data_IF_507790131222
#
_entry.id   IF_507790131222
#
_cell.length_a   1.000
_cell.length_b   1.000
_cell.length_c   1.000
_cell.angle_alpha   90.00
_cell.angle_beta   90.00
_cell.angle_gamma   90.00
#
_symmetry.space_group_name_H-M   'P 1'
#
loop_
_entity.id
_entity.type
_entity.pdbx_description
1 polymer ?
#
# COMPACT_ATOMS: atom_id res chain seq x y z
N UNK A 1 -19.33 12.12 -24.36
CA UNK A 1 -17.33 11.87 -24.68
C UNK A 1 -16.93 10.90 -22.90
N UNK A 2 -16.22 9.95 -23.06
CA UNK A 2 -15.72 9.62 -21.57
C UNK A 2 -14.39 10.46 -21.87
N UNK A 3 -14.01 11.27 -20.46
CA UNK A 3 -12.49 11.75 -20.39
C UNK A 3 -11.71 10.55 -20.20
N UNK A 4 -10.63 11.08 -20.75
CA UNK A 4 -9.21 10.24 -21.11
C UNK A 4 -8.37 10.64 -20.10
N UNK A 5 -7.29 10.09 -19.82
CA UNK A 5 -6.46 10.02 -17.98
C UNK A 5 -5.06 10.12 -18.75
N UNK A 6 -3.94 10.95 -18.13
CA UNK A 6 -3.21 11.24 -18.29
C UNK A 6 -1.72 11.22 -17.46
N UNK A 7 -0.62 10.55 -18.25
CA UNK A 7 0.67 11.40 -17.23
C UNK A 7 1.61 11.83 -18.25
N UNK A 8 2.40 12.58 -18.31
CA UNK A 8 3.69 13.02 -19.00
C UNK A 8 3.90 13.90 -18.00
N UNK A 9 5.05 13.90 -17.17
CA UNK A 9 5.88 15.17 -16.48
C UNK A 9 7.09 15.32 -17.49
N UNK A 10 7.27 16.35 -18.08
CA UNK A 10 8.50 16.49 -19.36
C UNK A 10 8.97 17.82 -18.35
N UNK A 11 9.57 17.68 -16.87
CA UNK A 11 11.11 18.21 -16.87
C UNK A 11 11.52 18.12 -15.19
N UNK A 12 11.70 17.04 -15.00
CA UNK A 12 12.29 16.56 -13.86
C UNK A 12 13.49 16.44 -13.41
N UNK A 13 14.07 17.63 -13.70
CA UNK A 13 15.57 18.31 -14.42
C UNK A 13 16.46 18.82 -12.91
N UNK A 14 15.06 19.22 -12.22
CA UNK A 14 15.63 20.22 -10.54
C UNK A 14 14.32 19.85 -9.64
N UNK A 15 15.31 18.45 -8.35
CA UNK A 15 14.70 18.17 -7.18
C UNK A 15 13.39 17.28 -7.33
N UNK A 16 13.97 16.32 -6.61
CA UNK A 16 13.00 14.90 -6.08
C UNK A 16 12.34 14.14 -7.09
N UNK A 17 13.13 13.60 -8.01
CA UNK A 17 13.40 13.06 -9.19
C UNK A 17 14.08 11.69 -9.28
N UNK A 18 14.23 10.04 -8.37
CA UNK A 18 15.22 9.14 -9.06
C UNK A 18 14.59 8.32 -9.45
N UNK A 19 15.08 8.19 -11.18
CA UNK A 19 14.88 7.35 -11.58
C UNK A 19 15.04 5.89 -11.15
N UNK A 20 14.07 4.77 -10.77
CA UNK A 20 14.17 4.20 -10.09
C UNK A 20 14.63 2.81 -11.07
N UNK A 21 15.61 2.50 -10.74
CA UNK A 21 16.22 0.71 -11.93
C UNK A 21 15.20 0.18 -10.78
N UNK A 22 14.38 -0.94 -12.22
CA UNK A 22 13.71 -1.60 -11.58
C UNK A 22 14.25 -2.95 -11.35
N UNK A 23 15.60 -3.30 -11.23
CA UNK A 23 16.76 -4.34 -10.99
C UNK A 23 17.37 -4.26 -9.94
N UNK A 24 16.60 -3.56 -8.73
CA UNK A 24 17.34 -3.79 -7.55
C UNK A 24 16.28 -5.14 -6.54
N UNK A 25 17.03 -6.13 -6.58
CA UNK A 25 16.30 -7.48 -5.40
C UNK A 25 15.91 -7.00 -3.90
N UNK A 26 16.05 -5.93 -3.72
CA UNK A 26 15.35 -5.02 -2.41
C UNK A 26 14.82 -3.72 -2.46
N UNK A 27 13.48 -3.68 -2.85
CA UNK A 27 12.57 -2.86 -3.11
C UNK A 27 12.85 -1.63 -1.69
N UNK A 28 13.53 -2.65 -0.57
CA UNK A 28 13.67 -1.50 0.47
C UNK A 28 15.44 -0.55 0.71
N UNK A 29 15.52 -0.75 -0.05
CA UNK A 29 16.60 0.08 -0.42
C UNK A 29 16.35 1.56 -1.11
N UNK A 30 15.71 0.83 -2.49
CA UNK A 30 14.89 1.89 -3.00
C UNK A 30 14.00 2.99 -2.09
N UNK A 31 13.49 2.66 -0.97
CA UNK A 31 12.15 3.25 -0.79
C UNK A 31 12.81 3.71 0.97
N UNK A 32 13.89 3.20 1.35
CA UNK A 32 15.17 3.77 2.18
C UNK A 32 15.51 5.41 1.89
N UNK A 33 16.32 5.28 0.55
CA UNK A 33 16.95 6.52 -0.33
C UNK A 33 16.17 7.38 -0.38
N UNK A 34 14.75 7.18 -0.11
CA UNK A 34 13.66 8.32 -0.44
C UNK A 34 13.15 8.88 0.23
N UNK A 35 12.95 8.12 1.41
CA UNK A 35 12.36 8.52 3.00
C UNK A 35 13.16 9.32 3.41
N UNK A 36 14.59 8.88 3.73
CA UNK A 36 15.77 9.71 4.16
C UNK A 36 15.92 11.36 3.45
N UNK A 37 15.25 11.33 2.09
CA UNK A 37 15.46 12.87 1.86
C UNK A 37 14.42 13.10 2.29
N UNK A 38 13.19 13.03 3.02
CA UNK A 38 11.84 13.73 3.18
C UNK A 38 12.17 13.66 4.45
N UNK A 39 12.11 12.38 5.40
CA UNK A 39 11.69 12.62 6.96
C UNK A 39 12.74 13.27 7.44
N UNK A 40 12.59 14.62 7.78
CA UNK A 40 13.28 15.58 8.61
C UNK A 40 12.89 16.01 9.68
N UNK A 41 11.70 14.98 10.54
CA UNK A 41 11.00 15.37 11.49
C UNK A 41 10.95 14.31 12.67
N UNK A 42 11.45 14.35 13.71
CA UNK A 42 11.10 12.93 14.83
C UNK A 42 9.80 12.70 14.96
N UNK A 43 10.07 11.45 15.30
CA UNK A 43 8.60 10.54 15.47
C UNK A 43 7.14 10.35 14.65
N UNK A 44 8.04 9.45 13.55
CA UNK A 44 7.45 9.46 12.20
C UNK A 44 7.23 7.82 12.35
N UNK A 45 6.32 7.37 11.51
CA UNK A 45 6.17 6.10 11.10
C UNK A 45 6.31 6.10 9.38
N UNK A 46 6.85 4.83 9.05
CA UNK A 46 6.78 5.01 7.13
C UNK A 46 5.99 3.51 7.12
N UNK A 47 5.65 3.38 5.72
CA UNK A 47 5.62 2.29 5.41
C UNK A 47 5.21 2.22 3.71
N UNK A 48 4.17 1.19 2.89
CA UNK A 48 3.66 1.32 1.93
C UNK A 48 2.14 1.23 2.04
N UNK A 49 1.68 1.40 0.46
CA UNK A 49 0.40 1.51 0.39
C UNK A 49 -0.06 0.32 0.80
N UNK A 50 0.57 -0.96 0.35
CA UNK A 50 0.27 -2.56 0.23
C UNK A 50 0.54 -3.13 1.87
N UNK A 51 0.67 -2.20 2.54
CA UNK A 51 1.27 -2.16 3.96
C UNK A 51 0.01 -2.25 5.05
N UNK A 52 -0.38 -0.56 4.59
CA UNK A 52 -1.08 -0.10 5.20
C UNK A 52 -2.48 -0.69 4.57
N UNK A 53 -2.92 -1.06 3.52
CA UNK A 53 -4.30 -1.70 3.16
C UNK A 53 -4.11 -2.83 3.25
N UNK A 54 -3.25 -4.09 3.89
CA UNK A 54 -3.44 -5.07 4.47
C UNK A 54 -3.60 -4.96 5.59
N UNK A 55 -3.37 -4.06 6.86
CA UNK A 55 -3.21 -4.04 8.23
C UNK A 55 -4.90 -3.45 7.81
N UNK A 56 -5.71 -2.43 7.29
CA UNK A 56 -6.90 -1.91 7.02
C UNK A 56 -7.99 -3.27 7.07
N UNK A 57 -7.16 -4.22 6.33
CA UNK A 57 -8.11 -5.13 5.51
C UNK A 57 -8.32 -6.21 6.49
N UNK A 58 -7.66 -6.37 7.62
CA UNK A 58 -7.20 -7.69 8.44
C UNK A 58 -8.75 -8.18 9.09
N UNK A 59 -9.50 -6.83 10.00
CA UNK A 59 -10.92 -7.38 10.08
C UNK A 59 -12.20 -8.05 9.66
N UNK A 60 -11.46 -7.94 8.17
CA UNK A 60 -12.62 -8.41 7.48
C UNK A 60 -12.09 -9.65 6.36
N UNK A 61 -10.85 -10.07 6.65
CA UNK A 61 -10.28 -11.46 5.72
C UNK A 61 -10.82 -12.50 6.43
N UNK A 62 -12.04 -12.96 6.98
CA UNK A 62 -13.21 -14.13 7.26
C UNK A 62 -13.34 -15.18 6.21
N UNK A 63 -13.01 -15.54 5.42
CA UNK A 63 -12.83 -16.71 5.01
C UNK A 63 -12.49 -17.72 4.99
N UNK A 64 -12.78 -18.75 5.54
CA UNK A 64 -11.93 -19.84 6.11
C UNK A 64 -11.22 -20.63 5.26
N UNK A 65 -11.03 -20.14 3.64
CA UNK A 65 -10.43 -21.25 3.10
C UNK A 65 -9.44 -20.23 2.30
N UNK A 66 -9.33 -19.25 2.92
CA UNK A 66 -8.18 -18.29 2.38
C UNK A 66 -7.51 -18.01 3.35
N UNK A 67 -6.73 -18.32 4.09
CA UNK A 67 -5.91 -17.67 5.62
C UNK A 67 -4.76 -16.62 4.98
N UNK A 68 -4.88 -15.61 4.67
CA UNK A 68 -4.02 -14.69 4.29
C UNK A 68 -3.40 -14.10 5.71
N UNK A 69 -3.12 -14.75 6.04
CA UNK A 69 -1.38 -14.59 7.51
C UNK A 69 -0.80 -13.45 6.63
N UNK A 70 -0.77 -12.84 7.69
CA UNK A 70 0.53 -11.72 7.11
C UNK A 70 1.53 -11.92 8.28
N UNK A 71 2.81 -10.78 7.84
CA UNK A 71 3.71 -10.79 8.58
C UNK A 71 4.33 -9.27 8.21
N UNK A 72 4.22 -8.34 8.86
CA UNK A 72 4.71 -7.05 9.08
C UNK A 72 5.77 -6.99 10.26
N UNK A 73 6.95 -6.16 9.34
CA UNK A 73 8.24 -5.65 10.45
C UNK A 73 8.51 -4.83 11.08
N UNK A 74 9.12 -4.26 11.91
CA UNK A 74 9.03 -3.01 12.07
C UNK A 74 10.26 -2.40 12.36
N UNK A 75 11.24 -1.81 12.24
CA UNK A 75 12.53 -1.31 12.78
C UNK A 75 12.54 0.34 12.17
N UNK A 76 13.65 0.34 13.43
CA UNK A 76 14.53 2.01 13.37
C UNK A 76 15.25 1.62 12.81
N UNK A 77 15.46 3.00 11.48
CA UNK A 77 16.35 2.73 10.92
C UNK A 77 17.40 4.10 11.01
N UNK A 78 16.49 5.33 11.32
CA UNK A 78 17.35 6.76 11.42
C UNK A 78 16.19 7.38 13.04
N UNK A 79 17.53 8.03 13.65
CA UNK A 79 17.49 8.60 15.07
C UNK A 79 15.56 7.38 16.16
N UNK A 80 14.14 8.11 15.15
CA UNK A 80 13.20 7.72 15.89
C UNK A 80 12.00 7.48 15.10
N UNK A 81 12.52 7.25 13.55
CA UNK A 81 11.52 6.49 12.33
C UNK A 81 11.61 5.56 12.27
N UNK A 82 10.10 4.52 12.67
CA UNK A 82 9.60 3.74 12.89
C UNK A 82 9.24 3.46 11.33
N UNK A 83 9.66 2.13 10.59
CA UNK A 83 9.70 1.65 8.96
C UNK A 83 9.00 0.48 9.06
N UNK A 84 7.68 0.24 8.59
CA UNK A 84 7.15 -1.11 8.27
C UNK A 84 7.17 -1.89 7.00
N UNK A 85 7.21 -2.55 6.91
CA UNK A 85 7.66 -3.84 5.55
C UNK A 85 7.22 -5.09 5.78
N UNK A 86 7.33 -5.67 4.62
CA UNK A 86 6.79 -7.20 4.57
C UNK A 86 8.00 -7.73 4.78
N UNK A 87 7.70 -9.16 5.79
CA UNK A 87 8.66 -9.93 6.17
C UNK A 87 9.20 -10.78 4.27
N UNK A 88 9.91 -10.63 3.97
CA UNK A 88 10.48 -11.14 2.64
C UNK A 88 9.94 -12.23 2.32
N UNK A 89 9.69 -13.60 3.32
CA UNK A 89 9.08 -14.68 2.96
C UNK A 89 7.44 -14.29 3.14
N UNK A 90 6.68 -13.70 3.11
CA UNK A 90 5.49 -13.39 3.24
C UNK A 90 5.06 -12.25 1.50
N UNK A 91 5.31 -12.84 0.66
CA UNK A 91 5.09 -12.35 -0.58
C UNK A 91 3.99 -12.11 -0.66
N UNK A 92 2.89 -11.02 -1.30
CA UNK A 92 1.51 -11.11 -1.57
C UNK A 92 1.84 -12.60 -2.68
N UNK A 93 0.87 -13.12 -3.16
CA UNK A 93 0.42 -14.37 -4.22
C UNK A 93 0.80 -13.46 -5.33
N UNK A 94 2.11 -13.84 -5.40
CA UNK A 94 2.60 -13.39 -7.32
C UNK A 94 1.36 -13.46 -8.17
N UNK A 95 1.54 -12.11 -8.73
CA UNK A 95 0.06 -12.05 -9.86
C UNK A 95 0.73 -12.68 -11.12
N UNK A 96 -0.07 -14.18 -11.18
CA UNK A 96 0.46 -15.09 -12.00
C UNK A 96 0.87 -13.99 -13.92
N UNK A 97 1.93 -14.75 -14.39
CA UNK A 97 2.59 -13.90 -15.72
C UNK A 97 1.26 -13.55 -16.23
N UNK A 98 0.49 -14.61 -16.47
CA UNK A 98 -0.90 -14.22 -17.06
C UNK A 98 -1.62 -12.90 -16.77
N UNK A 99 -2.30 -12.89 -15.41
CA UNK A 99 -3.09 -11.60 -14.80
C UNK A 99 -1.65 -10.37 -15.04
N UNK A 100 -0.48 -10.37 -14.83
CA UNK A 100 0.59 -9.17 -14.87
C UNK A 100 0.89 -9.00 -16.27
N UNK A 101 0.36 -9.34 -17.31
CA UNK A 101 0.21 -9.51 -19.10
C UNK A 101 -1.40 -8.10 -19.09
N UNK A 102 -2.61 -9.26 -18.26
CA UNK A 102 -3.77 -8.63 -18.95
C UNK A 102 -3.48 -6.98 -18.00
N UNK A 103 -2.81 -6.83 -16.62
CA UNK A 103 -2.83 -5.71 -16.02
C UNK A 103 -2.47 -4.71 -16.93
N UNK A 104 -0.91 -5.09 -17.37
CA UNK A 104 -0.08 -4.06 -18.22
C UNK A 104 -1.22 -3.60 -20.17
N UNK A 105 -1.59 -4.70 -20.20
CA UNK A 105 -2.99 -4.66 -21.30
C UNK A 105 -4.13 -3.57 -21.03
N UNK A 106 -4.91 -3.92 -19.84
CA UNK A 106 -5.58 -2.72 -19.32
C UNK A 106 -5.21 -1.50 -19.02
N UNK A 107 -4.03 -1.29 -18.67
CA UNK A 107 -3.05 -0.13 -18.35
C UNK A 107 -2.91 0.97 -19.90
N UNK A 108 -2.54 0.04 -21.32
CA UNK A 108 -2.67 0.32 -22.29
C UNK A 108 -4.10 0.60 -22.73
N UNK A 109 -5.11 0.18 -22.26
CA UNK A 109 -6.23 0.80 -22.79
C UNK A 109 -7.14 1.76 -21.62
N UNK A 110 -6.69 1.97 -20.64
CA UNK A 110 -7.07 3.10 -19.84
C UNK A 110 -6.15 4.24 -19.88
N UNK A 111 -4.77 4.26 -19.95
CA UNK A 111 -3.67 5.57 -20.01
C UNK A 111 -3.28 5.98 -21.59
N UNK A 112 -2.94 7.03 -21.42
CA UNK A 112 -2.46 7.39 -22.41
C UNK A 112 -0.85 8.91 -22.10
N UNK A 113 0.20 9.00 -22.88
CA UNK A 113 1.01 9.75 -22.25
C UNK A 113 0.81 11.54 -22.37
N UNK A 114 -0.27 11.80 -23.45
CA UNK A 114 -0.31 13.64 -23.33
C UNK A 114 -1.68 13.90 -23.63
N UNK A 115 -2.23 14.70 -22.91
CA UNK A 115 -3.88 15.14 -23.55
C UNK A 115 -3.70 15.32 -24.99
N UNK A 116 -3.28 15.87 -25.58
CA UNK A 116 -3.99 16.32 -27.73
C UNK A 116 -3.29 14.87 -28.16
N UNK A 117 -2.43 14.19 -27.70
CA UNK A 117 -1.86 13.01 -28.79
C UNK A 117 -1.86 11.79 -28.00
N UNK A 118 -3.02 11.42 -28.27
CA UNK A 118 -3.71 10.20 -27.65
C UNK A 118 -3.01 8.50 -28.59
N UNK A 119 -1.31 8.66 -28.60
CA UNK A 119 -0.72 7.41 -29.24
C UNK A 119 -1.07 6.51 -27.68
N UNK A 120 -1.31 5.06 -28.07
CA UNK A 120 -1.49 3.98 -27.68
C UNK A 120 -0.20 4.00 -26.62
N UNK A 121 0.37 3.73 -25.44
CA UNK A 121 1.72 3.68 -25.08
C UNK A 121 1.84 1.84 -25.28
N UNK A 122 3.04 1.40 -26.03
CA UNK A 122 3.52 0.32 -26.11
C UNK A 122 4.01 -0.35 -25.01
N UNK A 123 4.47 0.48 -24.13
CA UNK A 123 5.11 -0.34 -22.40
C UNK A 123 4.75 0.53 -21.60
N UNK A 124 4.40 0.22 -20.54
CA UNK A 124 4.52 1.64 -19.14
C UNK A 124 5.79 1.07 -18.27
N UNK A 125 6.92 1.57 -19.08
CA UNK A 125 8.74 0.86 -18.26
C UNK A 125 8.72 1.86 -16.80
N UNK A 126 7.68 3.25 -16.66
CA UNK A 126 7.80 3.94 -15.27
C UNK A 126 6.32 3.70 -14.39
N UNK A 127 7.05 3.87 -13.36
CA UNK A 127 5.46 3.68 -12.29
C UNK A 127 5.90 5.77 -11.61
N UNK A 128 4.88 6.02 -11.25
CA UNK A 128 4.63 6.99 -10.64
C UNK A 128 4.10 7.13 -9.00
N UNK A 129 5.09 7.43 -8.13
CA UNK A 129 4.82 7.09 -6.96
C UNK A 129 4.45 8.39 -6.44
N UNK A 130 3.47 8.46 -5.33
CA UNK A 130 3.74 9.70 -4.49
C UNK A 130 2.98 9.45 -2.97
N UNK A 131 3.60 10.38 -2.13
CA UNK A 131 3.38 9.95 -0.80
C UNK A 131 2.29 10.86 0.10
N UNK A 132 1.59 10.09 0.90
CA UNK A 132 0.65 10.71 2.00
C UNK A 132 0.71 10.48 3.10
N UNK A 133 0.19 11.48 3.76
CA UNK A 133 0.03 11.28 5.26
C UNK A 133 -1.14 11.64 5.86
N UNK A 134 -1.18 10.96 7.26
CA UNK A 134 -2.21 11.59 8.07
C UNK A 134 -1.86 11.23 9.00
N UNK A 135 -2.28 12.36 9.97
CA UNK A 135 -1.79 12.91 11.80
C UNK A 135 -2.24 12.12 12.38
N UNK A 136 -2.12 10.92 13.25
CA UNK A 136 -2.05 10.83 14.55
C UNK A 136 -2.61 11.12 15.84
N UNK A 137 -2.87 11.45 16.68
CA UNK A 137 -2.88 11.49 18.02
C UNK A 137 -1.49 11.59 18.07
N UNK A 138 -0.70 10.62 18.09
CA UNK A 138 0.73 10.59 18.55
C UNK A 138 1.98 10.43 17.48
N UNK A 139 2.26 11.17 16.64
CA UNK A 139 2.65 11.74 15.50
C UNK A 139 2.24 11.68 13.99
N UNK A 140 2.79 11.33 13.13
CA UNK A 140 2.47 11.31 11.69
C UNK A 140 3.08 9.94 10.77
N UNK A 141 1.78 9.52 10.49
CA UNK A 141 1.99 8.10 9.57
C UNK A 141 2.21 8.33 8.06
N UNK A 142 3.42 7.98 7.33
CA UNK A 142 3.74 8.44 6.07
C UNK A 142 3.61 7.55 5.41
N UNK A 143 2.77 7.39 3.98
CA UNK A 143 3.43 6.44 3.03
C UNK A 143 3.31 6.68 1.44
N UNK A 144 3.97 5.54 0.89
CA UNK A 144 3.97 5.77 -0.62
C UNK A 144 2.63 4.95 -1.33
N UNK A 145 2.55 5.27 -2.15
CA UNK A 145 1.77 4.39 -3.39
C UNK A 145 2.26 4.74 -4.53
N UNK A 146 2.19 3.88 -5.58
CA UNK A 146 1.72 3.92 -7.34
C UNK A 146 0.29 4.94 -7.45
N UNK A 147 0.66 6.05 -7.96
CA UNK A 147 -0.35 6.69 -9.40
C UNK A 147 -0.64 5.83 -10.74
N UNK A 148 -1.70 5.12 -10.84
CA UNK A 148 -1.86 4.67 -11.87
C UNK A 148 -2.09 5.47 -13.01
N UNK A 149 -2.79 6.54 -12.68
CA UNK A 149 -3.31 8.11 -13.70
C UNK A 149 -4.10 8.48 -12.92
N UNK A 150 -4.49 10.00 -13.77
CA UNK A 150 -5.21 10.76 -13.12
C UNK A 150 -6.41 11.33 -14.32
N UNK A 151 -7.65 12.06 -13.78
CA UNK A 151 -8.01 12.90 -14.70
C UNK A 151 -7.81 14.52 -14.65
N UNK A 152 -7.46 14.48 -15.97
CA UNK A 152 -7.41 16.11 -16.28
C UNK A 152 -7.50 16.35 -17.88
N UNK A 153 -7.51 17.94 -18.05
CA UNK A 153 -7.91 17.91 -19.47
C UNK A 153 -6.52 18.88 -19.92
N UNK A 154 -6.14 18.91 -19.40
CA UNK A 154 -4.18 19.45 -18.98
C UNK A 154 -2.83 18.77 -18.50
N UNK A 155 -1.81 18.69 -19.46
CA UNK A 155 -0.67 18.62 -19.11
C UNK A 155 -0.16 18.43 -17.28
N UNK A 156 0.33 18.01 -16.85
CA UNK A 156 0.31 18.30 -15.29
C UNK A 156 1.87 18.10 -15.82
N UNK A 157 2.20 19.57 -15.10
CA UNK A 157 3.97 19.32 -15.25
C UNK A 157 4.46 20.17 -13.87
N UNK A 158 3.82 19.72 -13.07
CA UNK A 158 4.13 20.05 -11.56
C UNK A 158 3.34 19.59 -10.61
N UNK A 159 4.11 19.27 -9.24
CA UNK A 159 3.29 19.02 -7.95
C UNK A 159 2.03 19.65 -7.60
N UNK A 160 2.02 20.86 -7.34
CA UNK A 160 1.15 22.14 -7.01
C UNK A 160 -0.38 21.30 -8.50
N UNK A 161 -0.17 20.96 -9.25
CA UNK A 161 -0.94 21.11 -10.18
C UNK A 161 -1.66 19.36 -9.86
N UNK A 162 -0.61 19.04 -9.52
CA UNK A 162 -0.95 16.84 -9.56
C UNK A 162 -1.69 17.02 -7.95
N UNK A 163 -2.01 17.97 -7.18
CA UNK A 163 -2.42 17.87 -5.86
C UNK A 163 -4.28 18.51 -6.30
N UNK A 164 -4.01 19.30 -7.04
CA UNK A 164 -5.35 19.45 -7.82
C UNK A 164 -6.09 18.61 -8.78
N UNK A 165 -5.65 17.66 -9.09
CA UNK A 165 -6.06 16.51 -9.89
C UNK A 165 -6.75 15.20 -9.09
N UNK A 166 -7.74 14.51 -9.87
CA UNK A 166 -8.39 13.42 -9.65
C UNK A 166 -7.82 12.32 -9.56
N UNK A 167 -7.31 11.56 -8.80
CA UNK A 167 -6.66 10.21 -9.05
C UNK A 167 -7.44 9.48 -9.32
N UNK A 168 -7.09 8.26 -9.86
CA UNK A 168 -7.76 7.10 -10.17
C UNK A 168 -7.10 5.84 -9.82
N UNK A 169 -8.19 4.57 -9.16
CA UNK A 169 -7.63 3.39 -8.72
C UNK A 169 -7.72 2.20 -10.14
N UNK A 170 -7.05 1.29 -10.49
CA UNK A 170 -7.85 0.51 -11.22
C UNK A 170 -7.21 -0.94 -11.21
N UNK A 171 -8.01 -2.42 -11.08
CA UNK A 171 -8.00 -3.23 -10.79
C UNK A 171 -8.13 -4.39 -11.79
N UNK A 172 -7.92 -5.46 -11.55
CA UNK A 172 -8.54 -6.77 -12.63
C UNK A 172 -9.19 -8.21 -11.43
N UNK A 173 -10.15 -8.38 -12.08
CA UNK A 173 -10.82 -9.45 -10.98
C UNK A 173 -11.20 -10.94 -11.90
N UNK A 174 -11.32 -12.10 -11.26
CA UNK A 174 -11.93 -12.55 -12.25
C UNK A 174 -13.35 -12.64 -13.16
N UNK A 175 -13.63 -13.52 -13.95
CA UNK A 175 -14.85 -13.18 -14.28
C UNK A 175 -15.56 -14.68 -13.65
N UNK A 176 -17.17 -14.47 -13.16
CA UNK A 176 -17.91 -14.59 -12.30
C UNK A 176 -17.53 -14.42 -10.81
N UNK A 177 -16.93 -13.64 -10.32
CA UNK A 177 -17.14 -12.73 -8.79
C UNK A 177 -17.67 -11.59 -9.19
N UNK A 178 -18.89 -11.17 -10.32
CA UNK A 178 -19.07 -10.02 -10.51
C UNK A 178 -20.29 -10.39 -9.56
N UNK A 179 -20.52 -9.45 -8.71
CA UNK A 179 -21.79 -9.00 -8.19
C UNK A 179 -22.20 -7.26 -8.37
N UNK A 180 -22.73 -6.98 -8.33
CA UNK A 180 -22.87 -5.35 -7.46
C UNK A 180 -22.39 -5.40 -5.98
N UNK A 181 -22.93 -6.34 -5.54
CA UNK A 181 -22.81 -6.55 -4.00
C UNK A 181 -21.54 -7.13 -4.06
N UNK A 182 -20.58 -7.47 -4.79
CA UNK A 182 -18.72 -7.56 -4.58
C UNK A 182 -18.08 -6.48 -4.95
N UNK A 183 -18.47 -5.43 -6.17
CA UNK A 183 -18.15 -4.32 -6.14
C UNK A 183 -18.44 -3.19 -4.98
N UNK A 184 -19.23 -3.09 -4.57
CA UNK A 184 -20.12 -2.46 -3.78
C UNK A 184 -19.43 -2.75 -1.90
N UNK A 185 -18.95 -3.59 -1.77
CA UNK A 185 -18.37 -4.17 -0.42
C UNK A 185 -16.91 -5.37 -0.52
N UNK A 186 -16.37 -4.80 -1.70
CA UNK A 186 -15.23 -5.32 -1.15
C UNK A 186 -14.01 -4.39 -0.27
N UNK A 187 -13.87 -4.42 0.69
CA UNK A 187 -13.25 -3.70 1.78
C UNK A 187 -11.58 -3.17 1.27
N UNK A 188 -10.81 -4.59 0.16
CA UNK A 188 -9.79 -4.49 -0.07
C UNK A 188 -9.65 -3.40 -1.56
N UNK A 189 -10.86 -3.40 -2.07
CA UNK A 189 -10.79 -2.06 -3.14
C UNK A 189 -11.23 -1.40 -2.89
N UNK A 190 -11.81 -0.78 -1.84
CA UNK A 190 -12.25 0.63 -1.39
C UNK A 190 -10.55 1.22 -0.33
N UNK A 191 -9.60 0.49 0.12
CA UNK A 191 -8.62 0.42 1.12
C UNK A 191 -8.02 1.25 -0.01
N UNK A 192 -7.68 -0.03 -1.23
CA UNK A 192 -6.51 0.93 -1.86
C UNK A 192 -6.78 2.15 -2.76
N UNK A 193 -7.90 1.91 -3.02
CA UNK A 193 -7.97 3.24 -3.96
C UNK A 193 -8.47 4.58 -2.94
N UNK A 194 -9.10 4.41 -1.67
CA UNK A 194 -8.70 5.52 -0.44
C UNK A 194 -7.50 5.51 -0.60
N UNK A 195 -6.60 4.75 -0.02
CA UNK A 195 -5.23 5.48 0.13
C UNK A 195 -4.74 5.69 -1.43
N UNK A 196 -4.75 5.71 -2.36
CA UNK A 196 -4.71 6.64 -3.43
C UNK A 196 -5.38 7.71 -3.45
N UNK A 197 -6.50 8.59 -2.46
CA UNK A 197 -7.12 9.38 -2.69
C UNK A 197 -7.65 9.00 -4.10
N UNK A 198 -8.03 8.27 -4.65
CA UNK A 198 -8.87 8.13 -6.25
C UNK A 198 -10.10 8.55 -5.94
N UNK A 199 -10.25 9.37 -6.70
CA UNK A 199 -11.91 9.67 -7.03
C UNK A 199 -12.77 8.66 -7.90
N UNK A 200 -12.06 8.07 -8.79
CA UNK A 200 -12.57 7.16 -9.10
C UNK A 200 -11.75 5.66 -9.31
N UNK A 201 -13.21 4.69 -9.72
CA UNK A 201 -12.05 3.21 -9.67
C UNK A 201 -12.83 2.88 -10.89
N UNK A 202 -11.41 2.51 -11.70
CA UNK A 202 -12.04 1.55 -12.98
C UNK A 202 -11.57 -0.22 -12.79
N UNK A 203 -12.46 -1.37 -12.69
CA UNK A 203 -12.39 -2.56 -12.18
C UNK A 203 -12.36 -3.27 -13.85
N UNK A 204 -11.51 -4.11 -14.30
CA UNK A 204 -12.04 -5.13 -15.31
C UNK A 204 -11.90 -5.88 -15.09
N UNK A 205 -12.98 -6.83 -15.98
CA UNK A 205 -13.06 -8.50 -15.94
C UNK A 205 -12.25 -9.41 -16.43
N UNK A 206 -11.78 -10.51 -16.06
CA UNK A 206 -10.71 -11.02 -16.79
C UNK A 206 -11.45 -12.67 -17.03
N UNK A 207 -11.42 -12.84 -18.24
CA UNK A 207 -12.30 -13.95 -18.40
C UNK A 207 -10.71 -14.94 -18.74
N UNK A 208 -10.63 -15.78 -17.57
CA UNK A 208 -9.74 -16.90 -17.56
C UNK A 208 -9.61 -17.92 -18.53
N UNK A 209 -10.92 -18.18 -19.19
CA UNK A 209 -11.21 -19.66 -19.92
C UNK A 209 -10.70 -18.79 -21.16
N UNK A 210 -10.99 -17.50 -21.84
CA UNK A 210 -10.27 -16.99 -22.98
C UNK A 210 -9.42 -16.01 -23.10
N UNK A 211 -8.46 -15.98 -22.06
CA UNK A 211 -7.63 -15.53 -21.45
C UNK A 211 -7.82 -13.72 -22.00
N UNK A 212 -8.63 -13.35 -21.65
CA UNK A 212 -8.61 -11.78 -22.45
C UNK A 212 -9.87 -11.39 -21.46
N UNK A 213 -9.68 -9.45 -21.52
CA UNK A 213 -10.53 -8.63 -20.83
C UNK A 213 -11.66 -8.74 -21.30
N UNK A 214 -12.61 -8.41 -20.47
CA UNK A 214 -14.01 -8.56 -21.16
C UNK A 214 -14.81 -7.24 -21.18
N UNK A 215 -15.10 -6.67 -19.63
CA UNK A 215 -16.23 -5.83 -19.27
C UNK A 215 -15.17 -5.06 -18.23
N UNK A 216 -15.61 -3.56 -18.51
CA UNK A 216 -15.00 -2.51 -17.92
C UNK A 216 -16.01 -1.73 -16.66
N UNK A 217 -15.65 -1.83 -15.54
CA UNK A 217 -16.70 -0.84 -14.41
C UNK A 217 -15.94 0.41 -14.03
N UNK A 218 -16.96 1.20 -13.81
CA UNK A 218 -16.24 2.47 -13.59
C UNK A 218 -17.13 3.27 -12.64
N UNK A 219 -16.48 3.59 -11.54
CA UNK A 219 -17.64 4.13 -10.39
C UNK A 219 -16.20 4.83 -9.60
N UNK A 220 -17.45 6.10 -8.93
CA UNK A 220 -16.56 6.71 -7.64
C UNK A 220 -16.55 5.96 -6.28
N UNK A 221 -15.70 6.37 -5.98
CA UNK A 221 -14.76 6.08 -5.11
C UNK A 221 -16.20 5.83 -3.50
N UNK A 222 -16.55 7.04 -3.80
CA UNK A 222 -18.17 6.98 -2.75
C UNK A 222 -18.80 6.41 -2.85
N UNK A 223 -19.20 5.43 -3.86
CA UNK A 223 -20.11 4.26 -3.77
C UNK A 223 -19.86 3.49 -3.00
N UNK A 224 -18.77 3.07 -2.55
CA UNK A 224 -18.16 2.19 -1.64
C UNK A 224 -18.82 2.88 -0.07
N UNK A 225 -19.07 3.87 0.02
CA UNK A 225 -19.31 4.65 1.02
C UNK A 225 -20.99 4.28 1.72
N UNK A 226 -22.12 3.95 0.62
CA UNK A 226 -23.31 3.84 0.71
C UNK A 226 -23.67 3.03 2.06
N UNK A 227 -23.39 2.74 3.12
CA UNK A 227 -23.40 2.16 4.54
C UNK A 227 -24.56 1.25 4.09
N UNK A 228 -26.05 1.45 3.90
CA UNK A 228 -27.31 1.09 4.31
C UNK A 228 -27.22 -0.48 4.13
N UNK A 229 -26.45 -1.70 3.46
CA UNK A 229 -27.43 -2.95 2.88
C UNK A 229 -26.68 -3.62 4.12
N UNK A 230 -25.05 -3.51 4.57
CA UNK A 230 -24.48 -4.75 5.25
C UNK A 230 -23.25 -4.21 6.38
N UNK A 231 -23.48 -3.38 7.36
CA UNK A 231 -22.94 -2.73 8.05
C UNK A 231 -22.10 -3.64 8.74
N UNK A 232 -22.84 -5.12 8.83
CA UNK A 232 -22.17 -5.85 9.61
C UNK A 232 -21.35 -6.76 8.88
N UNK A 233 -20.72 -6.81 8.05
CA UNK A 233 -19.66 -7.26 7.14
C UNK A 233 -18.80 -6.25 7.34
N UNK A 234 -18.32 -5.03 6.78
CA UNK A 234 -17.34 -4.05 7.08
C UNK A 234 -17.74 -2.51 7.34
N UNK A 235 -16.68 -1.96 7.81
CA UNK A 235 -17.10 -0.45 7.12
C UNK A 235 -15.52 0.39 7.20
N UNK A 236 -16.12 1.43 6.04
CA UNK A 236 -14.65 2.10 6.60
C UNK A 236 -14.16 2.49 7.18
N UNK A 237 -14.76 3.04 8.64
CA UNK A 237 -14.30 3.89 9.80
C UNK A 237 -13.64 2.26 10.75
N UNK A 238 -14.19 1.02 10.85
CA UNK A 238 -13.61 -0.01 11.49
C UNK A 238 -12.30 -0.22 10.86
N UNK A 239 -12.06 0.18 9.60
CA UNK A 239 -10.91 -0.04 8.59
C UNK A 239 -9.69 0.92 8.75
N UNK A 240 -10.09 1.93 9.19
CA UNK A 240 -9.25 3.14 9.62
C UNK A 240 -8.94 3.04 11.52
N UNK A 241 -10.28 2.38 12.04
CA UNK A 241 -9.97 2.34 13.83
C UNK A 241 -9.12 1.36 13.60
N UNK A 242 -8.79 0.10 13.39
CA UNK A 242 -7.95 -0.90 13.33
C UNK A 242 -6.63 -0.57 12.94
N UNK A 243 -6.06 0.32 11.63
CA UNK A 243 -5.38 0.70 11.23
C UNK A 243 -4.72 1.44 12.32
N UNK A 244 -5.23 2.63 12.94
CA UNK A 244 -4.96 3.58 14.16
C UNK A 244 -4.55 2.35 15.35
N UNK A 245 -5.22 1.47 15.73
CA UNK A 245 -4.71 0.84 16.66
C UNK A 245 -3.75 0.01 16.58
N UNK A 246 -3.28 -0.32 15.46
CA UNK A 246 -2.29 -1.40 15.31
C UNK A 246 -1.06 -0.57 14.99
N UNK A 247 -1.04 0.83 14.38
CA UNK A 247 0.18 1.58 14.71
C UNK A 247 -0.31 2.16 16.07
N UNK A 248 -0.86 2.54 16.57
CA UNK A 248 -0.53 2.29 18.27
C UNK A 248 0.23 1.22 18.63
N UNK A 249 0.11 0.01 18.60
CA UNK A 249 0.63 -0.99 19.01
C UNK A 249 1.88 -1.28 18.56
N UNK A 250 2.20 -0.97 17.60
CA UNK A 250 3.73 -0.70 16.88
C UNK A 250 4.45 0.14 17.57
N UNK A 251 4.21 1.41 17.49
CA UNK A 251 4.43 2.55 18.67
C UNK A 251 5.28 1.83 20.28
N UNK A 252 3.97 1.39 20.55
CA UNK A 252 3.92 1.05 21.88
C UNK A 252 5.07 -0.53 21.97
N UNK A 253 5.37 -0.99 21.31
CA UNK A 253 6.27 -2.38 21.38
C UNK A 253 7.50 -1.84 21.09
N UNK A 254 7.92 -0.82 20.17
CA UNK A 254 8.89 -0.39 19.62
C UNK A 254 9.44 0.60 21.05
N UNK A 255 8.96 1.57 21.69
CA UNK A 255 9.31 2.21 22.51
C UNK A 255 9.17 1.67 23.78
N UNK A 256 8.61 0.27 24.15
CA UNK A 256 8.70 -0.44 25.37
C UNK A 256 10.43 -1.01 25.38
N UNK A 257 11.20 -0.95 24.62
CA UNK A 257 12.48 -1.58 24.56
C UNK A 257 13.29 -0.13 24.37
N UNK A 258 14.44 -0.27 25.76
CA UNK A 258 15.49 0.34 25.92
C UNK A 258 16.00 1.38 24.35
N UNK A 259 16.33 2.73 24.57
CA UNK A 259 16.83 3.15 23.62
C UNK A 259 18.29 2.58 22.97
N UNK A 260 19.27 2.20 23.43
CA UNK A 260 20.23 1.56 23.26
C UNK A 260 20.45 0.36 22.80
N UNK A 261 19.70 -0.54 22.68
CA UNK A 261 19.22 -2.02 21.74
C UNK A 261 18.12 -1.55 20.75
N UNK A 262 17.41 -0.77 20.94
CA UNK A 262 16.09 -0.53 20.20
C UNK A 262 16.65 -0.34 18.65
N UNK A 263 17.77 0.27 18.25
CA UNK A 263 17.95 -0.07 16.71
C UNK A 263 19.04 -1.54 16.41
N UNK A 264 18.93 -2.23 17.20
CA UNK A 264 19.03 -3.56 16.92
C UNK A 264 18.37 -4.74 16.70
N UNK A 265 16.96 -4.18 17.14
CA UNK A 265 16.12 -4.77 17.15
C UNK A 265 14.48 -4.79 15.93
N UNK A 266 13.97 -6.18 15.78
CA UNK A 266 13.31 -6.07 14.88
C UNK A 266 12.14 -6.59 15.60
N UNK A 267 10.67 -5.95 15.29
CA UNK A 267 9.64 -6.32 15.69
C UNK A 267 8.84 -7.05 14.41
N UNK A 268 8.48 -8.04 14.65
CA UNK A 268 7.32 -8.66 14.03
C UNK A 268 6.40 -9.16 14.26
N UNK A 269 5.29 -8.28 13.44
CA UNK A 269 3.91 -8.68 13.60
C UNK A 269 3.24 -9.57 12.69
N UNK A 270 2.43 -10.57 13.27
CA UNK A 270 1.41 -11.66 12.79
C UNK A 270 0.24 -11.43 12.72
N UNK A 271 -0.45 -11.43 11.90
CA UNK A 271 -2.20 -11.61 12.41
C UNK A 271 -2.26 -13.13 11.64
N UNK A 272 -3.67 -13.42 12.92
CA UNK A 272 -3.83 -14.45 13.18
C UNK A 272 -5.32 -14.42 13.02
N UNK A 273 -5.89 -14.81 11.36
CA UNK A 273 -7.07 -14.64 11.28
C UNK A 273 -8.14 -15.59 12.21
N UNK A 274 -9.03 -15.22 12.72
CA UNK A 274 -10.00 -15.71 14.01
C UNK A 274 -9.48 -16.06 15.07
N UNK A 275 -8.15 -15.78 15.88
CA UNK A 275 -7.43 -16.15 16.96
C UNK A 275 -7.25 -14.99 18.05
N UNK A 276 -7.44 -15.18 18.85
CA UNK A 276 -7.38 -13.98 20.43
C UNK A 276 -5.66 -13.90 20.24
N UNK A 277 -4.95 -13.61 20.81
CA UNK A 277 -4.90 -12.05 20.17
C UNK A 277 -5.16 -12.01 18.12
N UNK A 278 -6.11 -11.04 17.39
CA UNK A 278 -5.76 -10.93 16.16
C UNK A 278 -4.63 -10.19 15.36
N UNK A 279 -3.57 -9.74 16.18
CA UNK A 279 -1.76 -9.70 15.88
C UNK A 279 -0.91 -9.77 16.99
N UNK A 280 -0.23 -10.91 16.66
CA UNK A 280 1.02 -10.99 17.83
C UNK A 280 2.42 -10.11 17.90
N UNK A 281 2.98 -9.70 18.46
CA UNK A 281 4.63 -8.71 18.53
C UNK A 281 5.90 -9.46 18.58
N UNK A 282 6.32 -10.63 18.14
CA UNK A 282 7.78 -11.09 18.62
C UNK A 282 8.63 -9.57 18.34
N UNK A 283 9.38 -10.08 19.31
CA UNK A 283 10.76 -8.92 19.13
C UNK A 283 11.93 -9.76 19.05
N UNK A 284 12.76 -9.46 17.93
CA UNK A 284 13.95 -10.24 17.73
C UNK A 284 15.67 -8.96 18.12
N UNK A 285 16.28 -9.58 18.24
CA UNK A 285 17.28 -8.80 18.39
C UNK A 285 18.30 -9.71 17.22
N UNK A 286 18.83 -8.33 16.56
CA UNK A 286 20.45 -8.74 15.62
C UNK A 286 21.11 -9.09 16.36
N UNK A 287 21.66 -10.04 16.15
CA UNK A 287 23.13 -10.93 16.06
C UNK A 287 24.03 -11.21 14.89
N UNK A 288 24.95 -9.84 14.62
CA UNK A 288 25.89 -10.17 13.58
C UNK A 288 27.46 -10.74 14.02
N UNK A 289 27.32 -11.96 13.23
CA UNK A 289 28.88 -12.51 13.86
C UNK A 289 29.13 -13.20 12.41
N UNK A 290 30.87 -12.73 11.95
CA UNK A 290 31.00 -12.82 11.04
C UNK A 290 30.19 -12.77 9.61
N UNK A 291 30.03 -11.46 9.86
CA UNK A 291 29.06 -11.04 8.75
C UNK A 291 27.87 -11.73 8.52
N UNK A 292 27.22 -12.33 9.02
CA UNK A 292 25.96 -13.32 8.87
C UNK A 292 25.21 -12.47 10.21
N UNK A 293 23.94 -12.51 9.76
CA UNK A 293 22.66 -12.10 10.27
C UNK A 293 22.21 -12.65 10.89
N UNK A 294 21.93 -12.98 11.83
CA UNK A 294 20.74 -14.06 12.49
C UNK A 294 19.74 -13.20 13.62
N UNK A 295 18.68 -13.84 13.89
CA UNK A 295 17.53 -13.13 14.89
C UNK A 295 17.23 -14.03 15.70
N UNK A 296 17.28 -13.38 17.22
CA UNK A 296 16.87 -14.18 18.33
C UNK A 296 16.05 -13.28 18.92
N UNK A 297 14.55 -13.99 19.45
CA UNK A 297 13.66 -13.82 20.13
C UNK A 297 14.22 -12.99 21.49
N UNK A 298 13.69 -12.19 21.87
CA UNK A 298 14.01 -11.90 23.40
C UNK A 298 12.35 -11.79 23.89
N UNK A 299 12.54 -11.90 25.50
CA UNK A 299 11.68 -11.48 26.28
C UNK A 299 11.97 -10.16 26.92
N UNK A 300 11.04 -9.39 26.89
CA UNK A 300 10.79 -7.97 27.97
C UNK A 300 10.36 -8.68 29.31
N UNK A 301 11.41 -8.99 29.57
CA UNK A 301 11.19 -9.38 31.34
C UNK A 301 12.39 -8.15 31.61
N UNK A 302 11.80 -7.28 32.86
CA UNK A 302 12.41 -6.50 33.31
C UNK A 302 12.58 -5.15 32.79
N UNK A 303 11.76 -4.58 32.62
CA UNK A 303 11.84 -3.05 33.10
C UNK A 303 10.11 -2.37 33.42
N UNK A 304 10.41 -1.33 34.79
CA UNK A 304 8.85 -1.01 35.29
C UNK A 304 8.62 0.02 34.62
N UNK A 305 7.32 -0.55 34.37
CA UNK A 305 6.34 0.34 33.56
C UNK A 305 5.82 1.13 34.60
N UNK A 306 5.71 2.57 34.06
CA UNK A 306 5.10 3.74 34.60
C UNK A 306 3.13 3.70 34.95
#
# INVERSE_FOLDING_TARGET
MSPVFWLKITDWKKQSAQKIPINTDDPYKLFSNFIKSFCWTMDNMVGTRSIVSRIMNTPFEINKDIERKWIIKAEIIEENCIYLYYDRDDKPNNITDKMAKQYELLKRYLFVNHPVNRKVISTFNEMFGQEFYFNRKKGNFFYSTEIPGVISDQEITNNEQLTSVEYIYFDIFEDGEFSEDVINYNPIWWSKAALTKAKQCILASYDKVNDCLKEIYKFNIDKFDDKTKYENLWSPDAAWNFLNDFLNFVEYSVFSVSSDIRKKCVWKFQSYPNDEPFVSCEILIRNVVNDQETLTPITVNETNFP
#
